data_IF_610875811561
#
_entry.id   IF_610875811561
#
_cell.length_a   1.000
_cell.length_b   1.000
_cell.length_c   1.000
_cell.angle_alpha   90.00
_cell.angle_beta   90.00
_cell.angle_gamma   90.00
#
_symmetry.space_group_name_H-M   'P 1'
#
loop_
_entity.id
_entity.type
_entity.pdbx_description
1 polymer ?
#
# COMPACT_ATOMS: atom_id res chain seq x y z
N UNK A 1 -17.81 27.37 52.71
CA UNK A 1 -17.47 26.83 54.02
C UNK A 1 -17.33 25.59 54.07
N UNK A 2 -15.74 25.48 54.43
CA UNK A 2 -14.82 24.64 53.92
C UNK A 2 -14.70 23.22 55.18
N UNK A 3 -15.37 21.85 54.73
CA UNK A 3 -15.16 21.04 56.09
C UNK A 3 -13.79 19.90 55.11
N UNK A 4 -13.14 20.69 55.72
CA UNK A 4 -11.83 19.05 56.01
C UNK A 4 -12.07 18.13 57.18
N UNK A 5 -11.99 16.93 56.56
CA UNK A 5 -11.61 15.57 57.62
C UNK A 5 -11.12 14.35 57.43
N UNK A 6 -9.72 14.63 57.21
CA UNK A 6 -8.86 14.02 58.39
C UNK A 6 -8.05 12.17 58.25
N UNK A 7 -7.52 12.35 57.96
CA UNK A 7 -6.55 11.10 57.73
C UNK A 7 -6.46 10.50 59.29
N UNK A 8 -6.85 8.67 59.29
CA UNK A 8 -6.13 8.19 60.11
C UNK A 8 -5.51 7.44 59.37
N UNK A 9 -4.07 6.81 60.41
CA UNK A 9 -3.02 5.79 59.50
C UNK A 9 -3.54 5.04 61.31
N UNK A 10 -3.04 3.89 61.03
CA UNK A 10 -2.71 2.24 62.17
C UNK A 10 -2.59 1.68 60.96
N UNK A 11 -1.33 0.48 60.77
CA UNK A 11 -0.25 0.98 61.30
C UNK A 11 0.84 -0.69 60.71
N UNK A 12 2.21 -0.55 61.17
CA UNK A 12 2.95 -1.45 60.67
C UNK A 12 2.97 -2.70 61.37
N UNK A 13 3.12 -4.27 61.00
CA UNK A 13 3.97 -5.19 61.59
C UNK A 13 5.15 -5.69 60.29
N UNK A 14 6.32 -5.60 60.49
CA UNK A 14 7.26 -6.07 60.15
C UNK A 14 7.49 -7.61 60.51
N UNK A 15 7.75 -8.21 59.62
CA UNK A 15 7.81 -10.18 59.74
C UNK A 15 8.77 -10.40 58.48
N UNK A 16 9.99 -10.83 58.68
CA UNK A 16 10.57 -12.03 57.54
C UNK A 16 10.87 -11.48 56.08
N UNK A 17 11.81 -11.46 55.70
CA UNK A 17 12.54 -11.26 54.28
C UNK A 17 12.82 -13.28 54.75
N UNK A 18 12.19 -13.64 53.28
CA UNK A 18 12.91 -15.08 53.38
C UNK A 18 13.85 -14.99 51.92
N UNK A 19 15.09 -15.38 52.69
CA UNK A 19 16.35 -15.61 52.25
C UNK A 19 16.74 -15.73 50.77
N UNK A 20 17.43 -15.36 49.95
CA UNK A 20 17.99 -15.93 48.31
C UNK A 20 18.45 -17.08 48.50
N UNK A 21 17.91 -18.40 47.72
CA UNK A 21 18.53 -19.32 47.26
C UNK A 21 17.63 -19.99 45.77
N UNK A 22 18.36 -19.67 44.69
CA UNK A 22 18.98 -20.48 43.99
C UNK A 22 18.14 -21.86 43.41
N UNK A 23 18.10 -21.07 41.51
CA UNK A 23 17.99 -22.03 40.97
C UNK A 23 16.46 -22.45 40.64
N UNK A 24 15.75 -21.95 39.86
CA UNK A 24 14.87 -22.12 39.10
C UNK A 24 15.08 -21.94 37.67
N UNK A 25 15.77 -22.74 36.73
CA UNK A 25 15.39 -22.73 35.44
C UNK A 25 14.37 -21.84 34.58
N UNK A 26 14.87 -21.03 33.73
CA UNK A 26 14.34 -20.20 32.72
C UNK A 26 13.11 -21.30 32.46
N UNK A 27 12.02 -20.92 32.63
CA UNK A 27 10.74 -21.34 31.98
C UNK A 27 11.09 -21.30 30.04
N UNK A 28 11.51 -22.70 29.60
CA UNK A 28 11.67 -23.37 28.59
C UNK A 28 10.47 -22.66 27.34
N UNK A 29 10.34 -22.12 26.55
CA UNK A 29 9.30 -21.78 25.97
C UNK A 29 8.44 -23.17 25.47
N UNK A 30 7.40 -22.89 25.81
CA UNK A 30 6.22 -24.28 25.66
C UNK A 30 6.47 -24.05 24.07
N UNK A 31 6.84 -24.99 23.50
CA UNK A 31 6.75 -25.29 21.99
C UNK A 31 5.62 -25.56 22.09
N UNK A 32 4.72 -24.88 21.13
CA UNK A 32 3.48 -25.19 20.74
C UNK A 32 3.39 -26.07 19.31
N UNK A 33 3.91 -27.00 19.69
CA UNK A 33 3.50 -28.35 19.09
C UNK A 33 1.79 -28.13 18.27
N UNK A 34 1.56 -27.85 17.47
CA UNK A 34 0.27 -28.03 16.27
C UNK A 34 0.67 -29.52 16.58
N UNK A 35 0.14 -30.40 16.99
CA UNK A 35 0.16 -32.13 16.62
C UNK A 35 -0.86 -32.22 14.70
N UNK A 36 0.54 -32.61 14.17
CA UNK A 36 -0.45 -32.43 12.74
C UNK A 36 -1.25 -33.91 12.02
N UNK A 37 -2.26 -33.51 12.54
CA UNK A 37 -3.22 -34.81 12.36
C UNK A 37 -3.11 -35.05 10.87
N UNK A 38 -3.32 -36.49 10.32
CA UNK A 38 -3.45 -36.67 8.91
C UNK A 38 -4.21 -35.46 7.99
N UNK A 39 -3.91 -34.97 7.15
CA UNK A 39 -4.09 -33.89 6.17
C UNK A 39 -4.85 -34.76 5.57
N UNK A 40 -6.62 -34.51 4.80
CA UNK A 40 -6.94 -35.05 3.93
C UNK A 40 -6.30 -34.67 2.72
N UNK A 41 -6.22 -35.34 1.95
CA UNK A 41 -5.70 -35.40 0.24
C UNK A 41 -6.69 -34.20 -0.34
N UNK A 42 -7.93 -33.71 -0.12
CA UNK A 42 -8.31 -32.67 -0.67
C UNK A 42 -7.46 -31.33 -0.42
N UNK A 43 -6.96 -31.42 1.12
CA UNK A 43 -6.54 -30.25 1.84
C UNK A 43 -5.16 -30.01 1.39
N UNK A 44 -4.52 -30.97 1.05
CA UNK A 44 -3.04 -31.49 0.56
C UNK A 44 -2.88 -30.62 -1.09
N UNK A 45 -4.03 -31.06 -1.55
CA UNK A 45 -4.42 -30.70 -3.08
C UNK A 45 -4.23 -28.76 -3.34
N UNK A 46 -5.31 -28.17 -1.77
CA UNK A 46 -5.34 -26.96 -1.60
C UNK A 46 -4.05 -25.95 -0.99
N UNK A 47 -3.21 -27.31 -0.43
CA UNK A 47 -1.39 -26.39 -0.28
C UNK A 47 -1.13 -26.53 -0.87
N UNK A 48 -0.55 -27.42 -2.11
CA UNK A 48 0.15 -27.86 -3.33
C UNK A 48 -0.26 -26.30 -4.33
N UNK A 49 -1.79 -26.24 -4.70
CA UNK A 49 -2.15 -25.06 -4.95
C UNK A 49 -1.68 -23.92 -4.65
N UNK A 50 -1.66 -23.82 -3.85
CA UNK A 50 -1.03 -22.67 -2.83
C UNK A 50 0.22 -22.36 -2.76
N UNK A 51 1.31 -23.16 -2.96
CA UNK A 51 2.69 -23.38 -3.02
C UNK A 51 3.15 -22.82 -4.79
N UNK A 52 2.01 -23.63 -5.26
CA UNK A 52 2.29 -23.32 -6.85
C UNK A 52 2.03 -22.35 -7.16
N UNK A 53 0.88 -21.17 -6.46
CA UNK A 53 0.53 -19.33 -6.29
C UNK A 53 1.92 -19.06 -6.21
N UNK A 54 2.17 -19.29 -5.36
CA UNK A 54 3.61 -18.38 -4.55
C UNK A 54 4.95 -18.46 -5.89
N UNK A 55 5.20 -19.49 -6.11
CA UNK A 55 6.41 -19.90 -6.98
C UNK A 55 5.80 -19.20 -8.69
N UNK A 56 4.61 -18.63 -8.84
CA UNK A 56 4.34 -17.93 -9.88
C UNK A 56 4.70 -16.43 -9.80
N UNK A 57 4.37 -16.11 -7.87
CA UNK A 57 4.21 -14.49 -8.07
C UNK A 57 6.17 -14.38 -7.73
N UNK A 58 6.63 -14.85 -7.71
CA UNK A 58 8.22 -14.57 -7.55
C UNK A 58 8.82 -14.71 -9.06
N UNK A 59 8.33 -15.70 -9.99
CA UNK A 59 8.74 -15.99 -11.40
C UNK A 59 8.59 -15.03 -12.31
N UNK A 60 7.39 -14.12 -11.90
CA UNK A 60 7.07 -12.79 -12.62
C UNK A 60 8.00 -12.16 -11.94
N UNK A 61 8.81 -11.28 -12.88
CA UNK A 61 9.56 -10.05 -12.66
C UNK A 61 8.25 -8.98 -11.83
N UNK A 62 8.31 -8.54 -10.18
CA UNK A 62 8.02 -8.22 -9.46
C UNK A 62 7.81 -6.41 -10.02
N UNK A 63 6.86 -6.29 -11.52
CA UNK A 63 6.42 -5.11 -11.53
C UNK A 63 5.62 -4.11 -10.67
N UNK A 64 6.36 -3.57 -9.98
CA UNK A 64 6.07 -2.67 -9.26
C UNK A 64 4.61 -2.18 -9.27
N UNK A 65 3.55 -3.16 -8.99
CA UNK A 65 1.61 -2.44 -9.06
C UNK A 65 1.55 -1.39 -8.99
N UNK A 66 1.06 -0.47 -8.95
CA UNK A 66 0.53 0.85 -8.36
C UNK A 66 -0.56 0.28 -7.73
N UNK A 67 -0.74 0.54 -6.37
CA UNK A 67 -1.83 -0.16 -5.83
C UNK A 67 -3.33 0.71 -5.44
N UNK A 68 -4.18 0.60 -5.80
CA UNK A 68 -5.44 1.23 -5.46
C UNK A 68 -5.80 1.28 -4.34
N UNK A 69 -6.12 2.19 -4.00
CA UNK A 69 -6.83 2.22 -2.64
C UNK A 69 -7.70 1.25 -2.30
N UNK A 70 -7.44 0.20 -1.23
CA UNK A 70 -8.91 -0.64 -1.04
C UNK A 70 -10.08 0.12 -1.05
N UNK A 71 -10.91 -0.76 -1.20
CA UNK A 71 -12.69 -0.05 -1.19
C UNK A 71 -12.77 0.16 0.38
N UNK A 72 -12.71 -0.92 1.24
CA UNK A 72 -12.95 -0.95 2.51
C UNK A 72 -12.01 0.69 3.04
N UNK A 73 -11.69 1.31 3.01
CA UNK A 73 -10.42 2.22 2.93
C UNK A 73 -11.61 3.57 2.76
N UNK A 74 -12.03 3.51 1.47
CA UNK A 74 -13.04 4.88 0.74
C UNK A 74 -13.97 5.32 1.08
N UNK A 75 -14.32 4.13 2.38
CA UNK A 75 -15.32 4.20 3.02
C UNK A 75 -15.52 5.47 4.01
N UNK A 76 -14.69 5.92 4.27
CA UNK A 76 -14.56 6.96 5.52
C UNK A 76 -14.06 8.56 4.71
N UNK A 77 -15.26 9.30 4.63
CA UNK A 77 -14.86 10.50 4.04
C UNK A 77 -13.28 10.59 5.16
N UNK A 78 -12.94 10.75 6.04
CA UNK A 78 -11.59 11.39 6.94
C UNK A 78 -10.47 10.87 5.81
N UNK A 79 -10.36 10.16 5.68
CA UNK A 79 -9.33 9.07 5.21
C UNK A 79 -9.30 9.71 3.28
N UNK A 80 -9.88 10.12 3.01
CA UNK A 80 -10.11 10.38 1.30
C UNK A 80 -8.98 11.31 0.68
N UNK A 81 -8.96 12.73 2.07
CA UNK A 81 -7.68 13.67 1.83
C UNK A 81 -6.52 13.46 1.87
N UNK A 82 -5.66 11.83 2.21
CA UNK A 82 -4.47 11.47 1.87
C UNK A 82 -4.59 10.74 1.02
N UNK A 83 -5.55 10.01 0.23
CA UNK A 83 -5.26 9.68 -1.25
C UNK A 83 -5.77 9.79 -2.21
N UNK A 84 -6.68 11.26 -2.58
CA UNK A 84 -7.60 11.77 -3.72
C UNK A 84 -6.51 13.34 -3.79
N UNK A 85 -6.17 13.40 -4.83
CA UNK A 85 -5.37 14.37 -5.26
C UNK A 85 -5.88 15.65 -5.64
N UNK A 86 -5.39 16.95 -4.94
CA UNK A 86 -6.29 18.22 -4.47
C UNK A 86 -6.36 18.72 -5.75
N UNK A 87 -5.20 18.96 -6.46
CA UNK A 87 -4.80 19.67 -7.88
C UNK A 87 -5.08 19.12 -9.00
N UNK A 88 -4.17 18.37 -9.19
CA UNK A 88 -3.41 17.44 -10.05
C UNK A 88 -3.95 16.18 -10.43
N UNK A 89 -4.27 15.42 -11.75
CA UNK A 89 -4.40 13.95 -11.45
C UNK A 89 -3.09 13.46 -11.71
N UNK A 90 -2.89 12.10 -11.00
CA UNK A 90 -1.60 11.17 -11.91
C UNK A 90 -2.59 10.12 -12.07
N UNK A 91 -2.46 9.56 -13.70
CA UNK A 91 -2.66 8.16 -13.68
C UNK A 91 -4.67 8.13 -14.28
N UNK A 92 -4.68 6.49 -14.51
CA UNK A 92 -5.86 6.20 -14.62
C UNK A 92 -6.64 6.90 -13.24
N UNK A 93 -6.31 6.34 -11.87
CA UNK A 93 -6.33 6.01 -11.01
C UNK A 93 -7.62 7.91 -10.51
N UNK A 94 -6.94 8.70 -11.34
CA UNK A 94 -7.40 10.27 -10.80
C UNK A 94 -7.47 10.92 -12.09
N UNK A 95 -7.82 10.45 -13.42
CA UNK A 95 -7.73 11.49 -14.79
C UNK A 95 -9.64 11.44 -14.73
N UNK A 96 -9.77 12.46 -15.59
CA UNK A 96 -11.15 12.62 -15.57
C UNK A 96 -11.94 13.27 -14.27
N UNK A 97 -11.29 13.33 -13.18
CA UNK A 97 -12.10 13.52 -12.05
C UNK A 97 -12.37 15.51 -12.61
N UNK A 98 -13.84 15.64 -12.50
CA UNK A 98 -13.72 17.44 -12.55
C UNK A 98 -13.17 18.22 -11.64
N UNK A 99 -12.91 17.84 -10.07
CA UNK A 99 -12.42 18.77 -9.55
C UNK A 99 -10.68 18.41 -9.92
N UNK A 100 -10.02 17.77 -10.74
CA UNK A 100 -8.52 17.54 -11.02
C UNK A 100 -8.48 18.52 -12.22
N UNK A 101 -9.80 18.93 -12.84
CA UNK A 101 -9.71 19.25 -14.28
C UNK A 101 -8.95 20.40 -14.61
N UNK A 102 -8.92 21.95 -13.76
CA UNK A 102 -7.93 22.78 -13.53
C UNK A 102 -6.31 22.35 -13.70
N UNK A 103 -6.01 21.32 -13.34
CA UNK A 103 -4.56 21.09 -12.73
C UNK A 103 -4.41 20.10 -14.43
N UNK A 104 -5.28 19.23 -15.18
CA UNK A 104 -4.94 18.54 -16.06
C UNK A 104 -4.71 20.08 -17.55
N UNK A 105 -5.32 21.01 -17.29
CA UNK A 105 -5.38 21.90 -18.26
C UNK A 105 -3.79 22.53 -18.27
N UNK A 106 -2.85 23.06 -16.94
CA UNK A 106 -1.56 23.16 -16.75
C UNK A 106 -0.64 22.05 -17.61
N UNK A 107 -0.65 20.78 -17.52
CA UNK A 107 -0.29 19.67 -18.03
C UNK A 107 0.44 19.95 -19.63
N UNK A 108 0.09 20.28 -20.69
CA UNK A 108 0.46 21.04 -21.64
C UNK A 108 1.31 21.81 -21.76
N UNK A 109 1.75 22.89 -21.22
CA UNK A 109 2.13 24.02 -20.94
C UNK A 109 3.53 22.98 -19.85
N UNK A 110 3.47 22.63 -19.38
CA UNK A 110 4.43 21.77 -18.30
C UNK A 110 5.30 21.36 -19.27
N UNK A 111 4.80 20.14 -19.83
CA UNK A 111 5.56 19.55 -20.87
C UNK A 111 5.91 20.05 -22.13
N UNK A 112 6.13 21.08 -22.43
CA UNK A 112 6.40 22.05 -23.56
C UNK A 112 7.69 22.47 -22.76
N UNK A 113 7.27 23.24 -21.43
CA UNK A 113 8.74 23.52 -20.98
C UNK A 113 9.50 22.39 -20.30
N UNK A 114 9.05 21.38 -20.48
CA UNK A 114 9.99 20.30 -19.79
C UNK A 114 10.84 19.73 -21.20
N UNK A 115 10.31 19.74 -22.45
CA UNK A 115 11.04 19.27 -22.99
C UNK A 115 12.29 20.50 -23.73
N UNK A 116 12.15 21.93 -23.72
CA UNK A 116 12.40 23.09 -23.84
C UNK A 116 13.52 22.43 -22.93
N UNK A 117 13.68 22.41 -21.65
CA UNK A 117 14.80 22.68 -20.88
C UNK A 117 15.64 20.91 -20.75
N UNK A 118 15.03 19.73 -21.45
CA UNK A 118 15.60 18.58 -21.80
C UNK A 118 16.54 18.52 -23.31
N UNK A 119 15.61 19.26 -24.00
CA UNK A 119 16.65 19.08 -25.23
C UNK A 119 15.64 17.72 -25.65
N UNK A 120 14.50 17.05 -25.16
CA UNK A 120 13.72 16.34 -25.89
C UNK A 120 12.75 16.26 -26.78
N UNK A 121 12.59 15.41 -27.70
CA UNK A 121 11.84 15.84 -28.29
C UNK A 121 10.23 14.46 -28.08
N UNK A 122 8.84 15.63 -28.48
CA UNK A 122 7.64 14.67 -27.81
C UNK A 122 7.14 13.55 -28.34
N UNK A 123 7.32 13.53 -29.89
CA UNK A 123 7.03 12.51 -30.39
C UNK A 123 8.14 11.25 -30.02
N UNK A 124 9.44 11.42 -29.96
CA UNK A 124 10.49 10.28 -29.45
C UNK A 124 10.05 10.00 -27.79
N UNK A 125 9.50 10.98 -27.50
CA UNK A 125 8.97 9.95 -25.96
C UNK A 125 7.57 9.36 -25.44
N UNK A 126 6.87 10.04 -26.98
CA UNK A 126 5.06 9.21 -26.97
C UNK A 126 5.75 8.23 -27.07
N UNK A 127 6.47 7.87 -28.27
CA UNK A 127 6.71 6.23 -29.21
C UNK A 127 7.50 4.94 -28.00
N UNK A 128 8.36 5.84 -26.88
CA UNK A 128 8.73 5.31 -26.03
C UNK A 128 7.85 4.72 -24.97
N UNK A 129 6.77 5.44 -24.75
CA UNK A 129 5.93 5.07 -23.43
C UNK A 129 4.51 4.24 -24.20
N UNK A 130 4.41 4.35 -25.38
CA UNK A 130 3.61 3.47 -26.43
C UNK A 130 4.07 2.18 -26.66
N UNK A 131 5.20 2.26 -26.95
CA UNK A 131 5.96 0.79 -26.97
C UNK A 131 5.93 0.01 -25.99
N UNK A 132 6.08 0.33 -24.49
CA UNK A 132 5.78 0.13 -23.18
C UNK A 132 4.31 0.13 -22.66
N UNK A 133 3.67 0.09 -23.47
CA UNK A 133 1.81 0.69 -22.94
C UNK A 133 1.29 -0.58 -22.05
N UNK A 134 1.42 -1.55 -22.48
CA UNK A 134 1.12 -3.15 -22.26
C UNK A 134 2.09 -3.14 -20.76
N UNK A 135 3.32 -2.71 -20.38
CA UNK A 135 4.09 -2.62 -19.36
C UNK A 135 3.27 -2.20 -18.17
N UNK A 136 2.80 -0.52 -18.60
CA UNK A 136 2.04 0.44 -18.09
C UNK A 136 0.50 -0.25 -17.96
N UNK A 137 -0.13 -1.07 -18.41
CA UNK A 137 -1.37 -1.68 -18.19
C UNK A 137 -1.23 -2.33 -17.20
N UNK A 138 0.00 -3.38 -17.32
CA UNK A 138 0.47 -4.37 -15.83
C UNK A 138 0.43 -3.92 -14.69
N UNK A 139 0.91 -2.55 -14.91
CA UNK A 139 1.15 -1.59 -13.44
C UNK A 139 -0.46 -1.18 -12.79
N UNK A 140 -1.43 -1.40 -13.40
CA UNK A 140 -2.42 -0.23 -12.52
C UNK A 140 -3.48 -2.01 -12.37
N UNK A 141 -4.80 -2.16 -11.78
CA UNK A 141 -5.84 -2.51 -11.81
C UNK A 141 -6.13 -2.45 -13.52
N UNK A 142 -6.68 -3.42 -14.24
CA UNK A 142 -7.16 -3.92 -15.44
C UNK A 142 -8.61 -2.95 -15.15
N UNK A 143 -9.32 -2.45 -14.72
CA UNK A 143 -10.64 -1.98 -14.72
C UNK A 143 -10.37 0.04 -14.65
N UNK A 144 -9.08 -0.16 -14.32
CA UNK A 144 -8.77 1.81 -14.35
C UNK A 144 -8.10 2.06 -15.69
N UNK A 145 -7.62 0.74 -16.44
CA UNK A 145 -7.00 1.54 -17.83
C UNK A 145 -7.54 0.84 -19.30
N UNK A 146 -8.66 -0.06 -18.54
CA UNK A 146 -9.65 -0.72 -19.83
C UNK A 146 -10.31 0.65 -20.71
N UNK A 147 -10.61 1.68 -19.82
CA UNK A 147 -11.35 2.92 -20.68
C UNK A 147 -10.89 3.56 -21.75
N UNK A 148 -9.51 3.41 -21.98
CA UNK A 148 -8.35 3.77 -22.47
C UNK A 148 -7.83 3.00 -23.86
N UNK A 149 -7.74 3.53 -24.60
CA UNK A 149 -7.27 3.08 -25.77
C UNK A 149 -5.35 3.38 -25.55
N UNK A 150 -4.88 2.91 -26.39
CA UNK A 150 -3.44 2.65 -25.86
C UNK A 150 -2.66 4.42 -25.75
N UNK A 151 -3.06 4.80 -26.88
CA UNK A 151 -2.58 6.28 -27.77
C UNK A 151 -3.18 7.33 -26.51
N UNK A 152 -4.38 7.19 -25.90
CA UNK A 152 -4.96 8.22 -24.84
C UNK A 152 -4.03 7.43 -23.08
N UNK A 153 -3.53 6.28 -23.10
CA UNK A 153 -2.92 5.74 -22.31
C UNK A 153 -1.67 6.17 -22.26
N UNK A 154 -0.58 6.43 -23.34
CA UNK A 154 0.03 6.90 -23.66
C UNK A 154 0.37 8.29 -23.41
N UNK A 155 -0.49 8.96 -24.12
CA UNK A 155 -0.85 10.37 -23.94
C UNK A 155 -0.77 10.75 -22.21
N UNK A 156 -1.62 10.34 -21.47
CA UNK A 156 -1.35 10.52 -20.13
C UNK A 156 -0.65 10.50 -18.93
N UNK A 157 0.43 9.08 -19.76
CA UNK A 157 1.27 8.92 -19.11
C UNK A 157 2.48 9.95 -18.95
N UNK A 158 2.88 10.43 -20.65
CA UNK A 158 3.90 11.62 -21.02
C UNK A 158 3.15 12.85 -20.75
N UNK A 159 2.13 13.04 -20.44
CA UNK A 159 1.79 14.39 -19.80
C UNK A 159 1.67 14.22 -18.39
N UNK A 160 1.73 13.13 -17.77
CA UNK A 160 2.26 13.39 -16.18
C UNK A 160 3.51 13.07 -15.75
N UNK A 161 4.35 11.95 -16.57
CA UNK A 161 5.42 12.17 -16.81
C UNK A 161 6.54 13.54 -17.29
N UNK A 162 6.05 14.46 -17.46
CA UNK A 162 6.26 15.73 -17.84
C UNK A 162 5.65 16.93 -16.81
N UNK A 163 5.36 16.57 -16.12
CA UNK A 163 4.68 17.62 -14.56
C UNK A 163 5.18 17.75 -13.52
#
# INVERSE_FOLDING_TARGET
MEEQQERRNVGEKEGGRPSRNSGQSGLEPREHRIDIVEISPKVKNWIEAFKNAEERTQSQTRWLRIPKVPHILKGTQDIKKFYEPRVISFGPYHHGKSHLRPGEMIKPPCALNFLADSNQDIDALYTKIESNIEAVRKCYDWSSTSEYDDEALAWMMLLDGCF
#
